data_IF_153356986768
#
_entry.id   IF_153356986768
#
_cell.length_a   1.000
_cell.length_b   1.000
_cell.length_c   1.000
_cell.angle_alpha   90.00
_cell.angle_beta   90.00
_cell.angle_gamma   90.00
#
_symmetry.space_group_name_H-M   'P 1'
#
loop_
_entity.id
_entity.type
_entity.pdbx_description
1 polymer ?
#
# COMPACT_ATOMS: atom_id res chain seq x y z
N UNK A 1 -38.78 -7.93 10.51
CA UNK A 1 -37.43 -8.44 10.51
C UNK A 1 -36.57 -7.31 10.90
N UNK A 2 -35.70 -7.91 11.85
CA UNK A 2 -34.47 -7.47 12.83
C UNK A 2 -33.56 -5.88 12.10
N UNK A 3 -33.92 -5.14 12.24
CA UNK A 3 -32.76 -3.62 11.67
C UNK A 3 -31.04 -4.57 11.51
N UNK A 4 -31.17 -4.54 10.69
CA UNK A 4 -29.31 -4.69 10.70
C UNK A 4 -28.96 -3.92 10.42
N UNK A 5 -27.89 -3.07 11.10
CA UNK A 5 -26.41 -2.33 11.25
C UNK A 5 -25.48 -2.89 10.31
N UNK A 6 -25.29 -2.68 9.49
CA UNK A 6 -24.08 -2.78 9.16
C UNK A 6 -23.05 -1.35 9.01
N UNK A 7 -21.62 -1.92 8.78
CA UNK A 7 -20.54 -1.01 8.99
C UNK A 7 -19.82 -1.89 7.90
N UNK A 8 -18.42 -0.82 7.41
CA UNK A 8 -17.63 -1.10 6.65
C UNK A 8 -16.31 -1.78 7.56
N UNK A 9 -16.02 -3.08 7.40
CA UNK A 9 -15.48 -3.58 7.64
C UNK A 9 -13.76 -3.69 8.21
N UNK A 10 -13.58 -3.44 9.21
CA UNK A 10 -12.02 -3.02 9.59
C UNK A 10 -10.92 -3.76 8.90
N UNK A 11 -10.01 -2.91 8.57
CA UNK A 11 -8.70 -3.19 7.58
C UNK A 11 -9.17 -2.73 6.28
N UNK A 12 -10.20 -2.62 6.01
CA UNK A 12 -10.57 -2.64 4.49
C UNK A 12 -10.30 -1.38 3.75
N UNK A 13 -9.20 -1.42 2.52
CA UNK A 13 -8.65 -0.02 1.92
C UNK A 13 -9.04 -0.78 0.74
N UNK A 14 -9.11 0.70 -0.44
CA UNK A 14 -9.91 1.13 -1.73
C UNK A 14 -8.42 1.05 -2.29
N UNK A 15 -7.92 -0.08 -3.37
CA UNK A 15 -6.53 0.19 -3.91
C UNK A 15 -6.91 0.68 -5.40
N UNK A 16 -6.35 1.95 -6.38
CA UNK A 16 -5.87 1.22 -7.95
C UNK A 16 -4.97 0.25 -8.39
N UNK A 17 -5.78 -0.40 -9.19
CA UNK A 17 -4.83 -1.57 -9.95
C UNK A 17 -5.14 -1.10 -11.67
N UNK A 18 -4.87 -1.06 -12.47
CA UNK A 18 -4.57 -1.31 -13.25
C UNK A 18 -6.13 -0.89 -14.38
N UNK A 19 -6.33 0.56 -14.04
CA UNK A 19 -7.65 1.09 -14.12
C UNK A 19 -9.08 1.15 -13.94
N UNK A 20 -8.73 0.29 -12.68
CA UNK A 20 -9.65 -0.49 -11.78
C UNK A 20 -9.51 -0.34 -10.51
N UNK A 21 -10.64 0.12 -9.54
CA UNK A 21 -10.91 0.34 -7.91
C UNK A 21 -10.98 -1.01 -7.38
N UNK A 22 -10.43 -1.54 -6.45
CA UNK A 22 -10.34 -2.90 -5.81
C UNK A 22 -10.50 -2.73 -4.30
N UNK A 23 -12.07 -2.63 -3.69
CA UNK A 23 -11.79 -2.80 -1.80
C UNK A 23 -11.55 -4.47 -1.34
N UNK A 24 -10.76 -4.34 -0.42
CA UNK A 24 -10.53 -5.51 0.13
C UNK A 24 -9.52 -5.40 1.32
N UNK A 25 -8.96 -6.40 1.56
CA UNK A 25 -8.17 -6.01 2.67
C UNK A 25 -6.21 -5.64 1.93
N UNK A 26 -5.43 -5.65 2.85
CA UNK A 26 -4.28 -5.71 2.16
C UNK A 26 -3.41 -7.27 2.65
N UNK A 27 -3.96 -7.73 3.38
CA UNK A 27 -3.67 -9.72 3.91
C UNK A 27 -3.77 -10.03 2.86
N UNK A 28 -4.20 -9.94 1.70
CA UNK A 28 -4.92 -10.80 1.32
C UNK A 28 -6.25 -11.78 1.50
N UNK A 29 -6.44 -11.97 3.14
CA UNK A 29 -7.48 -12.72 3.62
C UNK A 29 -8.73 -13.26 3.08
N UNK A 30 -9.30 -11.77 2.41
CA UNK A 30 -10.65 -12.15 1.79
C UNK A 30 -10.62 -11.53 0.31
N UNK A 31 -10.97 -12.39 -1.26
CA UNK A 31 -11.07 -11.50 -2.14
C UNK A 31 -11.30 -10.19 -2.34
N UNK A 32 -10.50 -9.38 -3.04
CA UNK A 32 -11.13 -7.80 -3.10
C UNK A 32 -12.25 -8.38 -4.33
N UNK A 33 -13.17 -7.72 -4.05
CA UNK A 33 -14.38 -6.97 -5.06
C UNK A 33 -13.99 -5.56 -5.96
N UNK A 34 -14.29 -5.67 -7.37
CA UNK A 34 -13.93 -4.12 -8.44
C UNK A 34 -15.13 -3.50 -7.74
N UNK A 35 -14.94 -2.37 -7.64
CA UNK A 35 -15.66 -1.42 -7.27
C UNK A 35 -15.57 -0.41 -8.51
N UNK A 36 -16.60 0.72 -9.13
CA UNK A 36 -16.65 1.76 -9.37
C UNK A 36 -16.93 2.87 -8.37
N UNK A 37 -16.07 4.15 -9.13
CA UNK A 37 -16.40 5.32 -8.41
C UNK A 37 -17.50 6.08 -7.63
N UNK A 38 -18.66 5.58 -8.33
CA UNK A 38 -20.04 5.77 -8.17
C UNK A 38 -20.38 4.85 -6.87
N UNK A 39 -19.82 4.17 -6.19
CA UNK A 39 -20.30 3.01 -5.07
C UNK A 39 -19.23 3.69 -4.01
N UNK A 40 -18.45 4.70 -4.22
CA UNK A 40 -17.99 5.37 -3.05
C UNK A 40 -19.33 6.56 -1.87
N UNK A 41 -19.80 6.53 -2.38
CA UNK A 41 -21.33 7.45 -1.34
C UNK A 41 -22.05 6.20 -1.27
N UNK A 42 -22.23 4.78 -1.12
CA UNK A 42 -22.87 3.98 -1.21
C UNK A 42 -21.79 3.41 0.51
N UNK A 43 -20.80 3.29 -0.01
CA UNK A 43 -19.78 2.98 0.87
C UNK A 43 -19.72 3.88 2.47
N UNK A 44 -19.55 5.57 2.25
CA UNK A 44 -20.30 6.30 2.90
C UNK A 44 -20.92 6.53 3.56
N UNK A 45 -22.35 5.78 3.47
CA UNK A 45 -23.44 5.93 4.20
C UNK A 45 -23.04 4.29 5.46
N UNK A 46 -21.88 3.68 5.34
CA UNK A 46 -21.79 2.93 6.32
C UNK A 46 -20.09 2.88 6.95
N UNK A 47 -20.09 4.22 6.70
CA UNK A 47 -18.34 3.85 7.35
C UNK A 47 -18.75 4.35 9.00
N UNK A 48 -19.73 4.82 9.56
CA UNK A 48 -20.31 4.24 10.53
C UNK A 48 -21.42 3.02 10.76
N UNK A 49 -21.44 2.44 11.73
CA UNK A 49 -22.70 1.36 12.15
C UNK A 49 -24.00 2.16 11.85
N UNK A 50 -24.88 1.57 10.31
CA UNK A 50 -25.67 2.07 9.80
C UNK A 50 -27.00 1.46 9.50
N UNK A 51 -28.00 1.62 10.01
CA UNK A 51 -29.41 0.52 9.40
C UNK A 51 -29.53 0.73 8.10
N UNK A 52 -29.46 -0.54 7.27
CA UNK A 52 -29.12 -0.89 5.80
C UNK A 52 -30.33 -0.28 5.62
N UNK A 53 -32.07 -0.19 5.81
CA UNK A 53 -33.31 0.09 5.20
C UNK A 53 -33.29 1.74 4.81
N UNK A 54 -32.31 2.45 6.26
CA UNK A 54 -32.20 3.93 6.01
C UNK A 54 -31.10 4.15 5.47
N UNK A 55 -29.82 3.88 4.36
CA UNK A 55 -29.13 3.63 4.10
C UNK A 55 -29.60 3.16 2.61
N UNK A 56 -30.40 2.82 2.25
CA UNK A 56 -31.17 2.19 1.33
C UNK A 56 -32.05 3.54 0.43
N UNK A 57 -32.86 3.85 1.43
CA UNK A 57 -33.97 4.69 1.45
C UNK A 57 -33.37 6.44 1.17
N UNK A 58 -32.01 6.79 2.03
CA UNK A 58 -30.87 7.69 1.15
C UNK A 58 -30.58 7.89 0.23
N UNK A 59 -30.27 6.74 -0.76
CA UNK A 59 -29.23 6.44 -1.67
C UNK A 59 -30.53 6.44 -2.65
N UNK A 60 -31.50 5.96 -2.04
CA UNK A 60 -32.49 5.98 -3.35
C UNK A 60 -33.20 7.67 -3.46
N UNK A 61 -33.31 8.19 -2.43
CA UNK A 61 -33.70 10.35 -2.79
C UNK A 61 -32.65 10.38 -3.38
N UNK A 62 -31.54 10.17 -3.41
CA UNK A 62 -30.85 10.77 -4.43
C UNK A 62 -30.51 10.03 -5.89
N UNK A 63 -31.79 9.14 -6.42
CA UNK A 63 -32.08 8.87 -7.31
C UNK A 63 -30.90 7.53 -7.92
N UNK A 64 -30.84 6.52 -7.15
CA UNK A 64 -30.38 5.36 -7.12
C UNK A 64 -31.40 4.20 -6.88
N UNK A 65 -31.45 2.94 -8.04
CA UNK A 65 -31.88 1.81 -7.99
C UNK A 65 -32.16 1.09 -6.78
N UNK A 66 -33.24 1.10 -5.79
CA UNK A 66 -33.50 0.14 -4.58
C UNK A 66 -33.14 -1.27 -5.17
N UNK A 67 -33.32 -2.04 -6.37
CA UNK A 67 -33.40 -3.34 -6.30
C UNK A 67 -31.51 -2.97 -7.08
N UNK A 68 -31.15 -1.96 -7.71
CA UNK A 68 -29.06 -2.04 -7.61
C UNK A 68 -28.68 -2.13 -6.44
N UNK A 69 -29.15 -1.22 -5.87
CA UNK A 69 -28.35 -1.15 -4.00
C UNK A 69 -28.78 -2.33 -3.13
N UNK A 70 -29.36 -3.15 -3.24
CA UNK A 70 -30.17 -4.48 -2.93
C UNK A 70 -28.99 -5.61 -2.69
N UNK A 71 -28.72 -5.46 -4.17
CA UNK A 71 -28.31 -6.35 -5.15
C UNK A 71 -26.41 -6.20 -4.36
N UNK A 72 -26.22 -4.90 -4.74
CA UNK A 72 -25.03 -4.22 -4.12
C UNK A 72 -24.37 -4.56 -3.01
N UNK A 73 -25.67 -4.26 -1.86
CA UNK A 73 -25.35 -4.21 -0.94
C UNK A 73 -24.80 -5.81 -0.54
N UNK A 74 -25.94 -6.78 -0.48
CA UNK A 74 -25.62 -8.16 -0.75
C UNK A 74 -24.47 -8.87 -1.03
N UNK A 75 -24.26 -8.34 -1.90
CA UNK A 75 -22.30 -8.70 -2.23
C UNK A 75 -21.17 -8.22 -1.64
N UNK A 76 -21.56 -6.56 -1.18
CA UNK A 76 -20.60 -6.39 -0.27
C UNK A 76 -20.32 -6.93 0.62
N UNK A 77 -21.75 -7.59 1.13
CA UNK A 77 -21.86 -8.18 2.53
C UNK A 77 -21.17 -9.46 2.39
N UNK A 78 -20.94 -10.55 1.45
CA UNK A 78 -20.96 -11.54 0.76
C UNK A 78 -19.27 -11.58 0.62
N UNK A 79 -18.95 -9.99 0.27
CA UNK A 79 -17.25 -10.53 0.22
C UNK A 79 -16.55 -9.84 1.27
N UNK A 80 -17.34 -9.60 2.60
CA UNK A 80 -16.83 -9.46 3.98
C UNK A 80 -16.24 -7.88 3.65
N UNK A 81 -16.71 -7.03 3.09
CA UNK A 81 -16.55 -5.30 3.30
C UNK A 81 -17.43 -4.97 3.66
N UNK A 82 -18.35 -5.29 3.72
CA UNK A 82 -19.64 -4.65 4.76
C UNK A 82 -20.09 -6.00 5.65
N UNK A 83 -20.04 -5.45 7.06
CA UNK A 83 -19.75 -6.16 8.07
C UNK A 83 -21.35 -6.12 9.03
N UNK A 84 -21.99 -7.28 9.64
CA UNK A 84 -23.05 -6.93 11.16
C UNK A 84 -22.02 -6.11 12.10
N UNK A 85 -22.85 -4.83 12.28
CA UNK A 85 -22.24 -3.83 13.20
C UNK A 85 -23.23 -3.95 14.98
N UNK A 86 -22.56 -4.49 15.93
CA UNK A 86 -23.27 -3.89 17.33
C UNK A 86 -23.28 -2.27 17.06
N UNK A 87 -24.26 -1.75 18.22
CA UNK A 87 -24.26 -0.05 17.99
C UNK A 87 -22.94 -0.27 19.53
N UNK A 88 -21.77 0.62 18.35
CA UNK A 88 -20.75 1.29 18.93
C UNK A 88 -20.88 2.68 18.79
N UNK A 89 -20.11 3.05 19.78
CA UNK A 89 -19.64 4.76 19.94
C UNK A 89 -18.92 5.30 19.14
N UNK A 90 -19.59 6.22 18.35
CA UNK A 90 -18.97 6.86 16.96
C UNK A 90 -17.46 7.72 17.84
N UNK A 91 -16.71 7.39 17.30
CA UNK A 91 -15.33 8.51 17.97
C UNK A 91 -15.97 9.74 17.66
N UNK A 92 -15.34 10.76 18.01
CA UNK A 92 -15.45 12.31 17.74
C UNK A 92 -14.55 12.33 16.41
N UNK A 93 -15.83 13.41 15.16
CA UNK A 93 -15.18 12.74 14.12
C UNK A 93 -13.90 14.11 13.49
N UNK A 94 -12.86 13.72 12.49
CA UNK A 94 -12.04 14.26 12.69
C UNK A 94 -12.27 15.16 11.24
N UNK A 95 -11.46 16.66 11.04
CA UNK A 95 -12.26 17.30 9.98
C UNK A 95 -12.03 16.42 8.84
N UNK A 96 -13.14 16.83 8.25
CA UNK A 96 -13.02 16.29 6.96
C UNK A 96 -13.15 17.60 5.80
N UNK A 97 -12.30 17.20 5.06
CA UNK A 97 -12.13 18.58 4.05
C UNK A 97 -13.36 18.20 2.59
N UNK A 98 -14.12 18.89 2.64
CA UNK A 98 -15.58 18.85 2.02
C UNK A 98 -15.41 19.84 1.05
N UNK A 99 -15.65 19.68 -0.06
CA UNK A 99 -15.60 21.04 -1.41
C UNK A 99 -16.12 22.23 -1.09
N UNK A 100 -16.94 22.60 -0.15
CA UNK A 100 -17.75 23.88 -0.10
C UNK A 100 -16.51 24.70 0.80
N UNK A 101 -15.36 23.95 1.63
CA UNK A 101 -14.34 24.41 2.04
C UNK A 101 -13.33 24.85 1.30
N UNK A 102 -13.08 24.32 -0.14
CA UNK A 102 -12.24 24.43 -1.09
C UNK A 102 -12.46 25.89 -1.42
N UNK A 103 -11.74 26.88 -1.31
CA UNK A 103 -11.20 28.25 -1.40
C UNK A 103 -11.25 28.07 -3.18
N UNK A 104 -11.68 28.98 -3.87
CA UNK A 104 -11.37 29.70 -5.45
C UNK A 104 -9.88 29.75 -5.65
N UNK A 105 -9.02 28.22 -5.84
CA UNK A 105 -8.35 27.65 -6.63
C UNK A 105 -8.65 28.42 -8.13
N UNK A 106 -7.40 28.65 -8.49
CA UNK A 106 -7.59 28.91 -9.87
C UNK A 106 -7.58 27.23 -10.52
N UNK A 107 -8.62 26.86 -11.71
CA UNK A 107 -8.74 26.11 -12.45
C UNK A 107 -7.31 25.04 -12.77
N UNK A 108 -7.25 24.19 -12.98
CA UNK A 108 -6.38 23.66 -13.57
C UNK A 108 -6.60 23.42 -15.97
N UNK A 109 -5.82 23.56 -16.23
CA UNK A 109 -5.84 23.58 -17.98
C UNK A 109 -6.70 22.36 -18.19
N UNK A 110 -7.62 22.26 -18.96
CA UNK A 110 -8.78 21.87 -19.26
C UNK A 110 -8.52 20.73 -20.17
N UNK A 111 -7.84 20.74 -21.13
CA UNK A 111 -7.10 20.05 -22.32
C UNK A 111 -6.03 19.07 -21.21
N UNK A 112 -5.70 19.23 -19.95
CA UNK A 112 -4.57 18.19 -19.33
C UNK A 112 -5.19 17.05 -18.90
N UNK A 113 -4.86 16.19 -18.97
CA UNK A 113 -5.41 15.03 -18.55
C UNK A 113 -4.30 14.32 -17.40
N UNK A 114 -5.40 13.78 -16.13
CA UNK A 114 -5.11 13.83 -14.93
C UNK A 114 -5.22 12.22 -14.52
N UNK A 115 -4.47 11.62 -13.63
CA UNK A 115 -4.73 10.33 -13.29
C UNK A 115 -4.17 10.07 -12.04
N UNK A 116 -4.52 9.26 -10.82
CA UNK A 116 -4.22 8.82 -9.57
C UNK A 116 -2.63 8.79 -9.41
N UNK A 117 -2.27 9.31 -8.13
CA UNK A 117 -0.71 8.85 -7.74
C UNK A 117 -0.37 7.37 -7.91
N UNK A 118 0.60 6.80 -8.26
CA UNK A 118 0.79 5.44 -8.40
C UNK A 118 0.55 4.52 -7.03
N UNK A 119 1.02 5.11 -6.15
CA UNK A 119 0.54 4.76 -4.88
C UNK A 119 -0.83 4.74 -3.83
N UNK A 120 -1.51 5.10 -4.84
CA UNK A 120 -3.04 5.73 -4.64
C UNK A 120 -3.30 4.45 -3.91
N UNK A 121 -3.77 4.86 -2.50
CA UNK A 121 -4.96 4.14 -1.27
C UNK A 121 -6.01 5.21 -0.69
N UNK A 122 -7.22 4.28 -0.76
CA UNK A 122 -8.09 5.27 0.30
C UNK A 122 -8.60 4.62 1.24
N UNK A 123 -8.76 5.11 2.46
CA UNK A 123 -8.96 4.09 3.66
C UNK A 123 -10.34 4.91 4.07
N UNK A 124 -11.21 4.01 4.57
CA UNK A 124 -12.05 3.78 4.74
C UNK A 124 -12.37 4.35 6.67
N UNK A 125 -12.55 6.18 6.84
CA UNK A 125 -12.58 6.50 8.30
C UNK A 125 -13.93 6.73 9.00
N UNK A 126 -14.33 6.91 10.31
CA UNK A 126 -15.84 7.45 10.76
C UNK A 126 -16.36 8.22 10.04
N UNK A 127 -15.99 9.60 9.39
CA UNK A 127 -16.06 10.76 8.86
C UNK A 127 -15.94 10.94 7.53
N UNK A 128 -15.23 10.26 6.79
CA UNK A 128 -14.74 10.52 5.34
C UNK A 128 -14.10 9.28 4.87
N UNK A 129 -13.02 9.35 3.36
CA UNK A 129 -12.13 8.51 3.38
C UNK A 129 -10.49 9.67 3.49
N UNK A 130 -10.11 8.79 3.82
CA UNK A 130 -8.20 8.71 4.17
C UNK A 130 -7.53 8.77 2.95
N UNK A 131 -6.95 9.76 1.96
CA UNK A 131 -6.16 9.32 1.07
C UNK A 131 -4.74 9.81 1.63
N UNK A 132 -3.08 9.32 1.57
CA UNK A 132 -1.98 9.61 1.64
C UNK A 132 -2.13 10.57 0.57
N UNK A 133 -0.94 11.70 0.78
CA UNK A 133 0.03 12.46 0.18
C UNK A 133 1.31 12.18 0.23
N UNK A 134 2.14 11.92 -1.10
CA UNK A 134 3.36 11.50 -0.64
C UNK A 134 3.98 12.93 -1.13
N UNK A 135 3.31 13.75 -1.41
CA UNK A 135 3.86 15.30 -1.61
C UNK A 135 3.90 15.85 -0.12
N UNK A 136 2.59 15.89 0.08
CA UNK A 136 2.75 16.46 1.80
C UNK A 136 2.95 15.61 3.24
N UNK A 137 3.44 14.44 2.66
CA UNK A 137 3.94 13.01 3.89
C UNK A 137 2.60 13.50 5.22
N UNK A 138 1.58 13.54 4.49
CA UNK A 138 0.28 13.59 5.19
C UNK A 138 -0.81 12.77 5.05
N UNK A 139 -1.87 12.36 5.65
CA UNK A 139 -3.23 11.87 5.06
C UNK A 139 -4.24 13.19 5.06
N UNK A 140 -5.30 13.27 4.12
CA UNK A 140 -6.47 14.13 4.03
C UNK A 140 -7.67 13.40 3.80
N UNK A 141 -8.13 13.52 4.73
CA UNK A 141 -9.50 13.03 5.54
C UNK A 141 -10.91 13.48 4.49
N UNK A 142 -11.35 13.06 3.14
CA UNK A 142 -11.92 13.34 2.02
C UNK A 142 -13.12 12.87 2.46
N UNK A 143 -14.28 13.79 2.10
CA UNK A 143 -15.74 13.39 1.96
C UNK A 143 -16.15 12.68 1.04
N UNK A 144 -17.29 12.14 0.88
CA UNK A 144 -17.90 11.00 -0.63
C UNK A 144 -17.67 11.58 -1.78
N UNK A 145 -18.13 13.10 -2.20
CA UNK A 145 -18.21 14.16 -2.91
C UNK A 145 -16.38 14.40 -3.34
N UNK A 146 -15.21 14.43 -2.79
CA UNK A 146 -14.15 14.49 -3.17
C UNK A 146 -13.49 13.04 -3.15
N UNK A 147 -13.61 11.99 -2.79
CA UNK A 147 -13.15 11.48 -2.57
C UNK A 147 -13.55 10.34 -3.97
N UNK A 148 -14.83 10.41 -4.71
CA UNK A 148 -15.52 10.12 -5.76
C UNK A 148 -14.92 10.72 -7.13
N UNK A 149 -15.02 12.38 -6.97
CA UNK A 149 -14.02 12.78 -7.78
C UNK A 149 -12.56 12.44 -8.45
N UNK A 150 -11.80 12.45 -6.91
CA UNK A 150 -10.71 12.13 -6.82
C UNK A 150 -11.01 10.04 -7.80
N UNK A 151 -11.10 9.63 -7.24
CA UNK A 151 -11.33 7.96 -7.96
C UNK A 151 -12.00 8.03 -9.03
N UNK A 152 -12.37 9.21 -9.67
CA UNK A 152 -12.65 9.01 -11.04
C UNK A 152 -11.92 9.37 -12.21
N UNK A 153 -10.50 9.62 -11.88
CA UNK A 153 -9.80 10.28 -12.95
C UNK A 153 -8.77 8.61 -12.74
N UNK A 154 -8.79 8.21 -12.69
CA UNK A 154 -7.88 6.21 -12.50
C UNK A 154 -6.67 6.65 -12.90
N UNK A 155 -6.63 5.83 -14.20
CA UNK A 155 -5.02 5.78 -15.06
C UNK A 155 -5.41 7.08 -15.95
N UNK A 156 -6.00 8.06 -16.10
CA UNK A 156 -6.04 9.25 -16.69
C UNK A 156 -7.68 9.60 -17.22
N UNK A 157 -7.93 10.52 -16.83
CA UNK A 157 -8.98 10.82 -17.67
C UNK A 157 -9.09 12.84 -17.53
N UNK A 158 -9.59 13.21 -18.98
CA UNK A 158 -9.98 15.23 -18.75
C UNK A 158 -10.79 15.09 -17.70
N UNK A 159 -10.81 16.39 -17.45
CA UNK A 159 -11.83 16.86 -16.26
C UNK A 159 -13.38 16.40 -16.67
N UNK A 160 -13.45 17.20 -18.20
CA UNK A 160 -14.85 17.00 -19.02
C UNK A 160 -15.80 15.53 -18.90
N UNK A 161 -14.41 14.66 -19.21
CA UNK A 161 -14.79 12.99 -19.68
C UNK A 161 -14.92 12.44 -18.23
N UNK A 162 -15.21 12.66 -17.04
CA UNK A 162 -15.25 12.25 -15.74
C UNK A 162 -16.69 11.68 -15.98
N UNK A 163 -16.86 10.02 -15.81
CA UNK A 163 -18.21 9.52 -15.15
C UNK A 163 -18.65 9.89 -13.55
N UNK A 164 -19.19 11.07 -13.24
CA UNK A 164 -19.49 11.25 -12.72
C UNK A 164 -20.85 11.33 -12.12
N UNK A 165 -21.73 10.53 -11.24
CA UNK A 165 -23.21 10.87 -10.52
C UNK A 165 -23.72 12.52 -11.20
N UNK A 166 -24.99 12.25 -11.28
CA UNK A 166 -25.21 13.71 -12.00
C UNK A 166 -25.31 14.70 -10.92
N UNK A 167 -25.47 14.34 -9.20
CA UNK A 167 -25.16 15.40 -8.17
C UNK A 167 -24.28 15.85 -8.35
N UNK A 168 -22.96 15.40 -8.66
CA UNK A 168 -21.76 15.61 -8.87
C UNK A 168 -21.04 16.46 -10.04
N UNK A 169 -21.83 15.98 -10.90
CA UNK A 169 -21.42 16.61 -12.26
C UNK A 169 -21.32 18.11 -12.55
N UNK A 170 -22.45 18.59 -11.97
CA UNK A 170 -22.20 20.33 -12.24
C UNK A 170 -22.03 21.24 -10.71
N UNK A 171 -21.27 21.47 -11.14
CA UNK A 171 -20.60 23.40 -10.35
C UNK A 171 -19.30 23.64 -10.12
N UNK A 172 -18.91 24.87 -10.19
CA UNK A 172 -17.94 25.69 -10.18
C UNK A 172 -16.70 25.08 -9.02
N UNK A 173 -17.36 24.06 -8.05
CA UNK A 173 -16.36 23.20 -7.12
C UNK A 173 -15.38 22.32 -7.69
N UNK A 174 -15.84 22.26 -8.82
CA UNK A 174 -15.13 20.83 -9.43
C UNK A 174 -13.78 21.40 -9.97
N UNK A 175 -13.69 22.16 -10.32
CA UNK A 175 -12.53 23.41 -10.67
C UNK A 175 -11.45 23.41 -9.50
N UNK A 176 -11.73 24.15 -8.55
CA UNK A 176 -11.63 24.58 -7.40
C UNK A 176 -11.07 23.04 -6.54
N UNK A 177 -11.68 21.88 -6.24
CA UNK A 177 -11.44 20.77 -5.98
C UNK A 177 -10.21 19.85 -7.05
N UNK A 178 -10.23 19.89 -8.08
CA UNK A 178 -9.41 19.41 -8.66
C UNK A 178 -8.07 19.71 -8.56
N UNK A 179 -7.97 21.57 -8.39
CA UNK A 179 -6.96 22.07 -8.17
C UNK A 179 -5.88 22.22 -7.00
N UNK A 180 -7.22 21.44 -5.91
CA UNK A 180 -6.78 21.08 -4.44
C UNK A 180 -6.02 20.01 -4.43
N UNK A 181 -6.72 19.38 -5.25
CA UNK A 181 -6.07 17.31 -5.32
C UNK A 181 -4.63 17.66 -6.19
N UNK A 182 -4.93 18.57 -7.04
CA UNK A 182 -3.40 18.86 -8.09
C UNK A 182 -2.17 19.13 -7.14
N UNK A 183 -2.60 20.47 -6.31
CA UNK A 183 -1.90 21.00 -5.32
C UNK A 183 -1.22 20.36 -4.12
N UNK A 184 -2.16 19.29 -3.62
CA UNK A 184 -2.05 18.61 -3.11
C UNK A 184 -1.20 17.23 -2.89
N UNK A 185 -0.80 17.06 -4.35
CA UNK A 185 -0.04 15.93 -5.07
C UNK A 185 -1.27 14.37 -5.29
N UNK A 186 -2.59 14.40 -4.88
CA UNK A 186 -3.34 13.80 -4.97
C UNK A 186 -3.86 13.05 -6.03
N UNK A 187 -3.76 14.16 -7.09
CA UNK A 187 -3.76 13.78 -8.66
C UNK A 187 -2.38 14.49 -9.23
N UNK A 188 -2.31 13.83 -10.54
CA UNK A 188 -0.90 13.46 -11.21
C UNK A 188 -0.88 13.90 -12.92
N UNK A 189 -0.50 14.81 -13.27
CA UNK A 189 -0.51 15.33 -15.06
C UNK A 189 -0.36 13.53 -15.59
N UNK A 190 -0.88 13.65 -16.55
CA UNK A 190 -0.71 12.23 -17.27
C UNK A 190 0.40 12.37 -17.97
N UNK A 191 1.76 11.60 -18.33
CA UNK A 191 2.87 12.06 -18.73
C UNK A 191 4.09 12.47 -18.04
N UNK A 192 3.34 13.58 -16.83
CA UNK A 192 4.18 13.12 -15.70
C UNK A 192 4.85 12.28 -14.12
N UNK A 193 6.17 11.51 -14.69
CA UNK A 193 6.27 10.41 -13.07
C UNK A 193 5.96 11.39 -12.09
N UNK A 194 5.13 11.56 -10.84
CA UNK A 194 5.03 11.97 -10.40
C UNK A 194 6.26 12.30 -9.73
N UNK A 195 6.77 13.19 -8.62
CA UNK A 195 7.63 13.70 -8.42
C UNK A 195 7.79 12.69 -6.83
N UNK A 196 8.20 11.52 -6.79
CA UNK A 196 9.11 11.19 -5.60
C UNK A 196 10.26 12.22 -5.56
N UNK A 197 10.18 12.86 -4.47
CA UNK A 197 11.63 13.61 -4.11
C UNK A 197 12.89 12.86 -4.87
N UNK A 198 13.69 13.51 -5.56
CA UNK A 198 14.41 12.99 -5.95
C UNK A 198 15.41 13.12 -4.64
N UNK A 199 15.26 11.58 -3.77
CA UNK A 199 16.75 10.66 -3.43
C UNK A 199 17.29 11.01 -4.28
N UNK A 200 18.49 11.24 -4.20
CA UNK A 200 19.79 11.97 -5.33
C UNK A 200 19.71 10.39 -6.00
N UNK A 201 19.67 10.40 -7.18
CA UNK A 201 19.83 9.65 -8.20
C UNK A 201 21.56 9.41 -7.98
N UNK A 202 21.98 8.44 -7.12
CA UNK A 202 23.27 8.17 -7.18
C UNK A 202 23.03 7.21 -8.37
N UNK A 203 23.51 7.99 -9.31
CA UNK A 203 23.80 6.87 -10.60
C UNK A 203 24.47 5.69 -9.96
N UNK A 204 23.68 4.90 -10.30
CA UNK A 204 24.59 3.91 -10.28
C UNK A 204 25.20 3.83 -11.17
N UNK A 205 26.62 3.25 -10.90
CA UNK A 205 28.05 3.86 -11.78
C UNK A 205 27.52 2.93 -12.89
N UNK A 206 27.70 3.13 -14.27
CA UNK A 206 27.47 2.63 -15.46
C UNK A 206 28.49 1.26 -15.66
N UNK A 207 28.43 -0.07 -15.73
CA UNK A 207 29.24 -0.97 -15.49
C UNK A 207 29.95 -1.05 -14.26
N UNK A 208 29.12 -1.67 -12.79
CA UNK A 208 29.65 -2.37 -11.70
C UNK A 208 30.75 -3.37 -12.08
N UNK A 209 31.80 -3.55 -11.94
CA UNK A 209 32.80 -4.51 -11.92
C UNK A 209 31.80 -5.43 -11.91
N UNK A 210 32.39 -6.79 -12.04
CA UNK A 210 31.56 -8.26 -11.54
C UNK A 210 31.69 -7.97 -9.87
N UNK A 211 29.94 -7.54 -9.31
CA UNK A 211 30.01 -7.43 -7.78
C UNK A 211 30.56 -9.02 -6.93
N UNK A 212 31.90 -8.74 -5.98
CA UNK A 212 32.50 -9.33 -5.35
C UNK A 212 31.39 -10.90 -4.60
N UNK A 213 31.68 -12.05 -4.63
CA UNK A 213 31.02 -13.20 -4.56
C UNK A 213 31.69 -13.43 -3.32
N UNK A 214 31.09 -14.09 -2.10
CA UNK A 214 31.60 -15.16 -1.34
C UNK A 214 33.10 -15.17 -1.19
N UNK A 215 33.37 -15.98 -2.60
CA UNK A 215 34.76 -16.36 -2.86
C UNK A 215 35.63 -15.52 -2.99
N UNK A 216 35.42 -14.35 -2.93
CA UNK A 216 35.96 -12.91 -3.19
C UNK A 216 36.69 -12.65 -2.04
N UNK A 217 36.01 -12.72 -1.09
CA UNK A 217 36.34 -12.57 0.53
C UNK A 217 36.99 -13.48 1.07
N UNK A 218 37.74 -12.60 1.79
CA UNK A 218 38.58 -13.44 2.62
C UNK A 218 38.22 -13.18 4.08
N UNK A 219 37.82 -14.15 5.54
CA UNK A 219 37.66 -13.55 6.50
C UNK A 219 38.74 -12.98 7.32
N UNK A 220 38.24 -11.83 7.93
CA UNK A 220 39.10 -10.81 8.47
C UNK A 220 39.22 -10.43 10.15
N UNK A 221 38.82 -11.60 11.07
CA UNK A 221 37.99 -11.42 11.97
C UNK A 221 36.66 -10.69 12.66
N UNK A 222 36.31 -10.19 11.68
CA UNK A 222 34.73 -9.59 12.01
C UNK A 222 33.72 -10.99 11.74
N UNK A 223 32.48 -10.43 12.18
CA UNK A 223 31.76 -11.76 12.39
C UNK A 223 30.71 -11.53 11.32
N UNK A 224 30.68 -12.73 10.73
CA UNK A 224 30.27 -12.86 9.58
C UNK A 224 28.74 -12.45 9.86
N UNK A 225 28.05 -12.01 8.72
CA UNK A 225 26.47 -12.07 8.48
C UNK A 225 26.40 -12.55 7.24
N UNK A 226 25.44 -13.50 7.44
CA UNK A 226 24.95 -14.23 6.13
C UNK A 226 23.40 -14.47 6.18
N UNK A 227 22.96 -14.10 4.78
CA UNK A 227 22.52 -13.62 3.97
C UNK A 227 21.22 -14.70 3.64
N UNK A 228 20.33 -15.26 3.82
CA UNK A 228 19.72 -16.75 3.80
C UNK A 228 18.53 -16.29 2.27
N UNK A 229 18.61 -16.47 1.23
CA UNK A 229 17.65 -16.40 0.33
C UNK A 229 16.59 -17.94 0.31
N UNK A 230 15.52 -17.74 0.07
CA UNK A 230 14.91 -18.92 0.07
C UNK A 230 14.45 -19.79 -0.87
N UNK A 231 14.71 -18.84 -2.21
CA UNK A 231 15.06 -19.97 -3.20
C UNK A 231 15.70 -19.50 -4.70
N UNK A 232 15.87 -19.85 -5.29
CA UNK A 232 16.77 -19.23 -6.38
C UNK A 232 16.47 -18.56 -7.22
N UNK A 233 17.12 -16.94 -7.75
CA UNK A 233 16.29 -16.46 -8.67
C UNK A 233 15.39 -15.12 -7.75
N UNK A 234 15.34 -15.56 -6.83
CA UNK A 234 14.53 -14.87 -5.94
C UNK A 234 15.72 -14.14 -3.98
N UNK A 235 15.93 -13.17 -4.43
CA UNK A 235 16.68 -12.13 -3.65
C UNK A 235 15.83 -11.23 -3.07
N UNK A 236 15.13 -11.47 -1.62
CA UNK A 236 14.27 -10.79 -1.01
C UNK A 236 14.31 -9.37 -0.84
N UNK A 237 13.58 -8.63 -0.82
CA UNK A 237 13.93 -7.08 -0.86
C UNK A 237 14.68 -6.51 0.40
N UNK A 238 13.84 -7.25 1.62
CA UNK A 238 14.15 -6.92 2.87
C UNK A 238 15.26 -7.67 3.60
N UNK A 239 16.15 -8.92 2.39
CA UNK A 239 17.52 -8.66 2.74
C UNK A 239 17.99 -8.16 2.38
N UNK A 240 18.06 -7.45 0.93
CA UNK A 240 18.81 -6.29 0.19
C UNK A 240 18.59 -4.83 1.06
N UNK A 241 17.62 -4.69 1.87
CA UNK A 241 17.09 -3.43 2.61
C UNK A 241 18.63 -3.46 3.91
N UNK A 242 18.43 -4.60 4.89
CA UNK A 242 19.21 -5.14 5.84
C UNK A 242 20.88 -4.83 5.29
N UNK A 243 21.30 -5.71 4.44
CA UNK A 243 22.25 -5.63 3.87
C UNK A 243 23.18 -4.61 2.76
N UNK A 244 21.90 -3.77 2.89
CA UNK A 244 22.50 -1.80 2.80
C UNK A 244 22.32 -1.02 3.72
N UNK A 245 21.50 -1.30 4.61
CA UNK A 245 21.11 -0.18 6.05
C UNK A 245 22.89 -0.88 6.50
N UNK A 246 23.18 -2.06 6.73
CA UNK A 246 24.27 -2.90 7.28
C UNK A 246 25.78 -1.87 6.72
N UNK A 247 25.84 -1.54 5.95
CA UNK A 247 26.75 -1.08 4.88
C UNK A 247 26.41 0.22 5.48
N UNK A 248 25.84 0.73 5.32
CA UNK A 248 25.88 2.38 5.73
C UNK A 248 25.15 3.19 6.99
N UNK A 249 24.60 2.71 7.77
CA UNK A 249 24.33 2.46 9.41
C UNK A 249 25.28 3.25 9.83
N UNK A 250 25.64 5.11 10.61
CA UNK A 250 26.52 5.78 10.98
C UNK A 250 27.69 5.31 10.05
N UNK A 251 27.64 5.52 8.73
CA UNK A 251 28.72 5.85 7.72
C UNK A 251 29.54 4.70 7.42
N UNK A 252 28.78 3.18 8.28
CA UNK A 252 29.28 2.05 7.99
C UNK A 252 30.10 1.88 8.91
N UNK A 253 29.90 2.00 10.55
CA UNK A 253 30.65 1.55 11.70
C UNK A 253 30.14 0.27 12.17
N UNK A 254 28.80 -0.28 11.63
CA UNK A 254 28.87 -1.85 11.86
C UNK A 254 29.74 -2.58 10.93
N UNK A 255 30.53 -2.18 10.13
CA UNK A 255 31.40 -3.02 9.44
C UNK A 255 33.00 -2.94 9.87
N UNK A 256 33.01 -1.86 11.13
CA UNK A 256 34.44 -2.54 11.94
C UNK A 256 34.22 -3.70 12.99
N UNK A 257 32.82 -3.99 12.88
CA UNK A 257 32.55 -5.76 13.88
C UNK A 257 32.03 -6.31 13.19
N UNK A 258 30.95 -6.38 11.71
CA UNK A 258 30.47 -7.41 10.92
C UNK A 258 30.76 -7.35 9.58
N UNK A 259 31.40 -8.78 9.11
CA UNK A 259 31.38 -8.86 7.87
C UNK A 259 29.92 -9.37 7.41
N UNK A 260 29.95 -8.22 6.03
CA UNK A 260 28.57 -8.76 5.41
C UNK A 260 28.71 -10.00 4.17
N UNK A 261 27.99 -10.78 4.50
CA UNK A 261 28.45 -11.78 3.49
C UNK A 261 27.84 -11.64 1.71
N UNK A 262 28.20 -11.44 0.95
CA UNK A 262 27.06 -11.07 -0.59
C UNK A 262 25.67 -12.06 -0.36
N UNK A 263 24.60 -12.02 -0.51
CA UNK A 263 23.23 -12.58 -0.60
C UNK A 263 23.54 -13.67 -1.92
N UNK A 264 23.65 -14.77 -1.70
CA UNK A 264 23.61 -15.67 -2.53
C UNK A 264 22.68 -17.16 -2.13
N UNK A 265 22.12 -17.39 -3.19
CA UNK A 265 21.25 -18.50 -2.79
C UNK A 265 22.19 -19.52 -2.88
N UNK A 266 22.56 -20.80 -2.13
CA UNK A 266 23.01 -22.43 -2.52
C UNK A 266 21.92 -22.70 -1.29
N UNK A 267 22.11 -24.20 -2.16
CA UNK A 267 21.27 -25.50 -1.28
C UNK A 267 21.85 -25.53 0.26
N UNK A 268 21.32 -25.70 1.37
CA UNK A 268 21.82 -26.33 2.64
C UNK A 268 23.17 -26.75 2.71
N UNK A 269 23.37 -27.72 1.80
CA UNK A 269 25.03 -28.71 2.04
C UNK A 269 25.74 -27.56 1.46
N UNK A 270 25.71 -27.02 0.02
CA UNK A 270 26.60 -26.17 -0.12
C UNK A 270 26.88 -24.95 0.48
N UNK A 271 25.79 -24.67 0.87
CA UNK A 271 26.24 -23.71 2.71
C UNK A 271 27.17 -23.82 3.30
N UNK A 272 26.88 -24.98 3.52
CA UNK A 272 27.93 -25.75 4.98
C UNK A 272 29.03 -25.87 4.79
N UNK A 273 29.70 -26.78 3.31
CA UNK A 273 30.98 -26.38 2.64
C UNK A 273 31.36 -25.55 1.52
N UNK A 274 30.84 -24.69 1.57
CA UNK A 274 31.01 -22.47 1.18
C UNK A 274 31.37 -22.54 2.12
N UNK A 275 30.21 -20.90 2.16
CA UNK A 275 30.70 -19.87 3.00
C UNK A 275 30.83 -20.20 4.10
N UNK A 276 29.67 -21.32 5.12
CA UNK A 276 29.92 -21.22 6.48
C UNK A 276 31.91 -22.31 6.79
N UNK A 277 32.13 -22.82 6.42
CA UNK A 277 33.23 -23.49 6.21
C UNK A 277 34.81 -22.29 5.62
N UNK A 278 34.04 -21.30 5.25
CA UNK A 278 35.06 -20.43 5.45
C UNK A 278 35.40 -19.21 6.06
N UNK A 279 34.09 -18.89 6.53
CA UNK A 279 33.79 -17.87 7.53
C UNK A 279 33.44 -18.08 9.27
N UNK A 280 32.79 -19.33 9.06
CA UNK A 280 32.54 -20.23 10.46
C UNK A 280 31.58 -19.47 10.76
N UNK A 281 31.10 -18.94 12.25
CA UNK A 281 29.75 -19.02 13.18
C UNK A 281 29.85 -17.62 12.67
N UNK A 282 28.47 -17.36 12.77
CA UNK A 282 28.02 -16.28 12.24
C UNK A 282 26.71 -15.72 12.79
N UNK A 283 26.17 -14.27 12.23
CA UNK A 283 24.73 -14.33 12.15
C UNK A 283 24.07 -14.86 10.92
N UNK A 284 22.86 -15.36 10.99
CA UNK A 284 22.51 -15.92 9.70
C UNK A 284 20.69 -14.49 10.03
N UNK A 285 20.25 -13.97 8.87
CA UNK A 285 19.61 -13.07 8.25
C UNK A 285 18.43 -13.83 7.73
N UNK A 286 17.53 -14.73 7.88
CA UNK A 286 16.35 -14.98 6.88
C UNK A 286 15.51 -14.02 6.59
N UNK A 287 15.18 -14.03 5.45
CA UNK A 287 13.91 -13.47 4.83
C UNK A 287 12.16 -14.11 5.35
N UNK A 288 11.52 -13.80 6.25
CA UNK A 288 9.84 -14.48 5.94
C UNK A 288 9.20 -14.45 5.14
N UNK A 289 8.99 -14.71 4.02
CA UNK A 289 7.44 -15.00 3.00
C UNK A 289 6.61 -15.80 2.92
N UNK A 290 5.76 -16.01 3.08
CA UNK A 290 4.75 -16.76 3.30
C UNK A 290 5.02 -18.47 2.23
N UNK A 291 5.70 -18.49 1.45
CA UNK A 291 6.60 -19.16 0.39
C UNK A 291 7.68 -20.16 1.05
N UNK A 292 8.40 -19.42 2.13
CA UNK A 292 9.86 -19.66 2.50
C UNK A 292 10.10 -20.24 4.46
N UNK A 293 8.98 -20.58 5.30
CA UNK A 293 9.44 -21.01 6.04
C UNK A 293 9.58 -22.25 6.49
N UNK A 294 8.98 -23.80 5.80
CA UNK A 294 9.79 -24.76 5.72
C UNK A 294 11.45 -25.07 5.73
N UNK A 295 11.82 -24.11 4.85
CA UNK A 295 13.39 -24.53 4.24
C UNK A 295 14.48 -23.28 5.40
N UNK A 296 13.41 -22.18 5.47
CA UNK A 296 14.39 -21.26 6.70
C UNK A 296 14.35 -21.80 8.37
N UNK A 297 13.37 -22.49 8.50
CA UNK A 297 13.29 -23.26 9.54
C UNK A 297 13.90 -24.47 9.96
N UNK A 298 14.37 -25.27 8.93
CA UNK A 298 15.47 -26.30 8.53
C UNK A 298 17.01 -25.89 8.24
N UNK A 299 16.84 -24.95 7.85
CA UNK A 299 18.10 -24.60 7.84
C UNK A 299 18.84 -24.03 9.27
N UNK A 300 17.59 -23.10 9.72
CA UNK A 300 17.99 -22.49 10.89
C UNK A 300 18.62 -23.23 12.01
N UNK A 301 17.30 -24.53 12.40
CA UNK A 301 18.09 -25.79 12.68
C UNK A 301 19.21 -26.42 12.82
N UNK A 302 19.52 -26.65 11.83
CA UNK A 302 20.74 -27.12 11.00
C UNK A 302 22.08 -26.54 11.23
N UNK A 303 21.95 -25.26 11.28
CA UNK A 303 22.85 -24.27 11.27
C UNK A 303 22.66 -23.92 13.34
N UNK A 304 21.87 -24.09 14.05
CA UNK A 304 22.09 -24.20 15.32
C UNK A 304 22.67 -25.71 15.93
N UNK A 305 22.06 -25.80 15.15
CA UNK A 305 22.94 -28.06 15.79
C UNK A 305 24.08 -27.91 15.51
N UNK A 306 25.02 -26.94 14.36
CA UNK A 306 26.34 -27.21 13.97
C UNK A 306 27.02 -26.53 15.04
N UNK A 307 26.86 -24.81 15.49
CA UNK A 307 27.55 -24.32 16.97
C UNK A 307 26.47 -23.41 17.12
N UNK A 308 25.66 -23.60 18.62
CA UNK A 308 24.71 -23.06 19.19
C UNK A 308 25.38 -21.55 19.42
N UNK A 309 26.60 -21.24 18.95
CA UNK A 309 26.48 -19.46 18.74
C UNK A 309 26.25 -18.61 17.48
N UNK A 310 25.72 -19.53 16.90
CA UNK A 310 24.77 -18.90 15.69
C UNK A 310 23.93 -18.29 16.04
N UNK A 311 23.79 -17.01 15.60
CA UNK A 311 22.23 -16.21 16.22
C UNK A 311 21.72 -16.37 14.91
N UNK A 312 20.39 -16.76 14.82
CA UNK A 312 19.30 -16.51 13.76
C UNK A 312 17.87 -15.60 13.94
N UNK A 313 18.24 -14.81 12.86
CA UNK A 313 16.95 -13.94 13.30
C UNK A 313 16.13 -13.70 11.66
#
# INVERSE_FOLDING_TARGET
MPVRKLKIADGIVILHHRGQLLAGRLSGATASLAIGPEELPILAEFLAPRDAVQAVQALVARGASREALARRLSLLHQRGILVDAAAVDVPAADPVVNPASLASLSAPASDQTWRLARNFALHPAWSGFAAWSARDQREYLLDARLATLLASFLDGRKMDDLPLPSDLAGGSWREAAVAWLVERGLLVASGETAAVHQEATVRAPKQAARAPTWRDIEPDGRIPVYFMPHMENHYPLALGMIFSSLKTWEGGRLLERYQPIPITYLPPKEFFEGPYRKFGRGVWMFSNYMWSDGLNLDVSRAVKRHDANNVCI
#
